data_IF_983036717959
#
_entry.id   IF_983036717959
#
_cell.length_a   1.000
_cell.length_b   1.000
_cell.length_c   1.000
_cell.angle_alpha   90.00
_cell.angle_beta   90.00
_cell.angle_gamma   90.00
#
_symmetry.space_group_name_H-M   'P 1'
#
loop_
_entity.id
_entity.type
_entity.pdbx_description
1 polymer ?
#
# COMPACT_ATOMS: atom_id res chain seq x y z
N UNK A 1 -1.33 67.95 14.49
CA UNK A 1 -0.26 67.43 15.11
C UNK A 1 -1.09 66.31 13.99
N UNK A 2 -0.60 65.40 13.12
CA UNK A 2 -1.18 63.98 12.38
C UNK A 2 -1.44 62.55 13.11
N UNK A 3 -2.29 62.30 12.93
CA UNK A 3 -2.51 61.20 13.39
C UNK A 3 -1.66 59.89 12.91
N UNK A 4 -1.19 59.23 13.94
CA UNK A 4 -0.16 57.93 13.64
C UNK A 4 -0.41 56.75 13.78
N UNK A 5 0.22 55.91 12.33
CA UNK A 5 -0.20 54.76 11.94
C UNK A 5 -1.00 53.86 12.37
N UNK A 6 -1.58 52.93 11.91
CA UNK A 6 -2.46 52.21 12.43
C UNK A 6 -1.47 50.65 12.37
N UNK A 7 -0.27 49.81 13.01
CA UNK A 7 0.28 49.01 12.93
C UNK A 7 -1.22 47.75 11.85
N UNK A 8 -0.69 47.66 11.01
CA UNK A 8 -1.09 46.25 10.38
C UNK A 8 -0.95 45.24 11.06
N UNK A 9 -1.88 44.61 11.39
CA UNK A 9 -1.51 42.83 12.26
C UNK A 9 -0.84 42.19 10.88
N UNK A 10 0.66 41.61 10.75
CA UNK A 10 1.05 40.51 10.12
C UNK A 10 -0.07 39.28 10.12
N UNK A 11 -0.39 38.88 8.55
CA UNK A 11 -1.25 37.47 8.47
C UNK A 11 -0.27 36.77 9.23
N UNK A 12 -0.93 35.48 9.61
CA UNK A 12 -0.91 34.41 10.57
C UNK A 12 0.26 33.74 9.57
N UNK A 13 1.16 32.84 9.43
CA UNK A 13 2.24 32.03 8.60
C UNK A 13 1.11 31.34 8.03
N UNK A 14 1.10 30.56 6.89
CA UNK A 14 0.68 29.93 5.84
C UNK A 14 1.16 28.63 6.04
N UNK A 15 0.45 27.99 7.50
CA UNK A 15 1.02 26.60 7.95
C UNK A 15 1.19 25.56 6.20
N UNK A 16 2.07 25.49 5.43
CA UNK A 16 2.45 24.94 4.53
C UNK A 16 1.90 23.28 4.47
N UNK A 17 0.40 23.28 4.08
CA UNK A 17 -0.20 22.08 3.93
C UNK A 17 1.02 21.24 3.43
N UNK A 18 1.47 20.16 3.84
CA UNK A 18 1.92 18.79 2.96
C UNK A 18 1.57 18.38 2.34
N UNK A 19 2.09 17.98 1.16
CA UNK A 19 1.06 17.46 -0.25
C UNK A 19 0.55 16.07 0.42
N UNK A 20 -0.58 15.96 0.69
CA UNK A 20 -1.20 14.24 0.59
C UNK A 20 -1.32 13.96 -0.59
N UNK A 21 -1.51 12.71 -0.83
CA UNK A 21 -1.53 12.44 -2.39
C UNK A 21 -3.06 11.88 -2.31
N UNK A 22 -3.98 11.98 -3.75
CA UNK A 22 -4.64 12.09 -4.06
C UNK A 22 -5.25 10.83 -4.87
N UNK A 23 -3.95 9.75 -5.24
CA UNK A 23 -4.16 8.67 -5.79
C UNK A 23 -4.07 7.52 -4.85
N UNK A 24 -5.08 7.09 -4.85
CA UNK A 24 -5.01 5.54 -3.93
C UNK A 24 -4.03 4.41 -4.77
N UNK A 25 -3.75 3.74 -3.74
CA UNK A 25 -2.28 3.04 -4.01
C UNK A 25 -3.03 1.33 -3.70
N UNK A 26 -2.40 0.03 -3.52
CA UNK A 26 -2.11 -0.80 -2.97
C UNK A 26 -0.72 -0.80 -1.87
N UNK A 27 -0.91 -1.22 -1.02
CA UNK A 27 0.23 -1.21 -0.06
C UNK A 27 0.52 -2.29 0.34
N UNK A 28 1.52 -3.33 0.61
CA UNK A 28 1.79 -4.57 0.53
C UNK A 28 2.43 -4.62 2.20
N UNK A 29 1.70 -4.51 3.45
CA UNK A 29 1.93 -4.80 4.84
C UNK A 29 3.16 -5.48 5.09
N UNK A 30 3.88 -5.32 6.12
CA UNK A 30 4.85 -6.13 6.22
C UNK A 30 4.42 -7.23 7.15
N UNK A 31 3.11 -6.63 8.14
CA UNK A 31 2.76 -7.62 9.33
C UNK A 31 2.53 -8.90 9.14
N UNK A 32 1.53 -9.07 7.68
CA UNK A 32 0.90 -10.09 7.42
C UNK A 32 0.56 -10.51 5.57
N UNK A 33 1.54 -10.01 4.92
CA UNK A 33 2.14 -9.73 3.63
C UNK A 33 0.78 -9.68 2.84
N UNK A 34 -0.32 -9.12 3.34
CA UNK A 34 -2.16 -8.74 2.40
C UNK A 34 -1.45 -7.65 1.69
N UNK A 35 -2.42 -7.11 0.73
CA UNK A 35 -2.58 -5.90 0.01
C UNK A 35 -3.37 -5.20 0.67
N UNK A 36 -3.00 -4.13 0.59
CA UNK A 36 -4.63 -2.72 1.54
C UNK A 36 -4.36 -1.89 0.77
N UNK A 37 -5.40 -1.26 0.51
CA UNK A 37 -5.74 0.13 0.01
C UNK A 37 -5.45 1.32 0.53
N UNK A 38 -4.67 2.28 0.52
CA UNK A 38 -3.85 2.97 0.81
C UNK A 38 -3.34 4.28 0.04
N UNK A 39 -2.87 5.19 1.25
CA UNK A 39 -2.53 6.85 0.54
C UNK A 39 -1.41 7.41 1.09
N UNK A 40 -0.47 7.91 0.59
CA UNK A 40 0.72 7.92 1.18
C UNK A 40 0.49 9.51 1.51
N UNK A 41 1.75 10.67 2.52
CA UNK A 41 1.66 11.93 3.04
C UNK A 41 2.81 11.49 3.32
N UNK A 42 3.97 13.15 3.25
CA UNK A 42 4.96 13.13 3.73
C UNK A 42 4.83 14.26 5.22
N UNK A 43 5.18 13.53 6.25
CA UNK A 43 4.70 14.04 7.50
C UNK A 43 5.71 14.18 8.09
N UNK A 44 5.93 15.58 8.88
CA UNK A 44 7.64 15.61 9.87
C UNK A 44 8.68 15.11 9.11
N UNK A 45 8.63 14.93 7.96
CA UNK A 45 9.98 14.26 7.13
C UNK A 45 9.86 12.59 6.94
N UNK A 46 9.01 12.30 7.12
CA UNK A 46 9.12 10.97 7.27
C UNK A 46 8.32 10.41 6.15
N UNK A 47 7.84 9.16 5.13
CA UNK A 47 6.80 9.17 4.93
C UNK A 47 5.59 8.14 5.43
N UNK A 48 4.40 8.91 5.67
CA UNK A 48 3.32 7.84 6.40
C UNK A 48 2.47 7.16 5.36
N UNK A 49 2.45 6.05 5.79
CA UNK A 49 1.04 5.29 4.76
C UNK A 49 -0.09 5.02 5.74
N UNK A 50 -1.25 6.30 5.27
CA UNK A 50 -2.46 5.78 5.26
C UNK A 50 -3.59 4.59 5.14
N UNK A 51 -4.08 3.75 5.78
CA UNK A 51 -4.94 2.80 5.35
C UNK A 51 -6.15 3.19 5.51
N UNK A 52 -6.74 2.71 4.03
CA UNK A 52 -8.11 3.95 3.99
C UNK A 52 -9.17 3.10 4.74
N UNK A 53 -9.19 2.14 5.26
CA UNK A 53 -10.06 1.48 6.25
C UNK A 53 -10.05 1.05 7.71
N UNK A 54 -8.37 1.57 7.98
CA UNK A 54 -8.32 1.53 9.12
C UNK A 54 -7.81 2.89 9.98
N UNK A 55 -8.03 2.26 11.42
CA UNK A 55 -7.65 3.79 12.23
C UNK A 55 -6.50 4.40 12.14
N UNK A 56 -6.04 5.72 12.38
CA UNK A 56 -4.57 5.98 12.39
C UNK A 56 -3.33 5.96 12.80
N UNK A 57 -3.87 4.63 13.73
CA UNK A 57 -2.75 4.34 14.86
C UNK A 57 -2.19 3.02 14.02
N UNK A 58 -3.13 2.46 13.52
CA UNK A 58 -2.53 1.54 12.26
C UNK A 58 -1.20 2.13 10.81
N UNK A 59 -1.26 3.17 11.46
CA UNK A 59 -0.61 3.79 9.78
C UNK A 59 0.78 3.41 9.87
N UNK A 60 2.16 2.91 8.99
CA UNK A 60 3.45 3.01 8.46
C UNK A 60 3.85 4.06 8.49
N UNK A 61 5.17 4.28 9.32
CA UNK A 61 5.99 5.40 8.96
C UNK A 61 7.30 4.72 8.83
N UNK A 62 7.72 5.29 7.75
CA UNK A 62 9.17 5.34 7.24
C UNK A 62 9.96 6.86 7.25
N UNK A 63 11.00 6.76 7.96
CA UNK A 63 11.75 7.51 8.00
C UNK A 63 13.06 7.48 7.19
N UNK A 64 13.48 9.08 6.86
CA UNK A 64 14.24 8.79 5.62
C UNK A 64 15.77 8.39 6.41
N UNK A 65 16.10 9.11 7.67
CA UNK A 65 17.28 8.43 8.84
C UNK A 65 17.58 7.48 8.90
N UNK A 66 16.46 6.40 8.71
CA UNK A 66 16.32 4.80 9.09
C UNK A 66 16.77 4.32 8.14
N UNK A 67 16.62 4.78 6.99
CA UNK A 67 16.23 3.99 5.03
C UNK A 67 18.05 4.31 5.15
N UNK A 68 18.62 5.60 5.49
CA UNK A 68 20.08 6.08 4.86
C UNK A 68 21.07 4.96 6.02
N UNK A 69 20.99 4.87 7.34
CA UNK A 69 21.65 4.36 8.15
C UNK A 69 21.81 2.68 7.41
N UNK A 70 20.62 1.67 6.54
CA UNK A 70 21.05 1.09 6.51
C UNK A 70 22.20 0.94 5.02
N UNK A 71 22.25 2.07 4.52
CA UNK A 71 23.55 2.43 3.27
C UNK A 71 23.03 1.41 2.55
N UNK A 72 21.53 0.82 2.11
CA UNK A 72 21.07 -0.31 0.92
C UNK A 72 20.09 0.34 -0.17
N UNK A 73 20.67 0.43 -0.98
CA UNK A 73 19.74 1.10 -2.18
C UNK A 73 18.89 0.08 -2.14
N UNK A 74 19.12 -1.36 -1.56
CA UNK A 74 18.08 -2.25 -1.81
C UNK A 74 16.71 -1.99 -0.63
N UNK A 75 16.82 -1.09 0.33
CA UNK A 75 15.96 -1.02 1.39
C UNK A 75 14.83 0.25 0.84
N UNK A 76 15.45 0.74 -0.01
CA UNK A 76 14.54 2.15 -0.71
C UNK A 76 13.85 1.22 -1.78
N UNK A 77 14.49 0.06 -2.77
CA UNK A 77 13.52 -0.64 -3.14
C UNK A 77 12.77 -1.70 -2.86
N UNK A 78 13.22 -2.10 -1.98
CA UNK A 78 11.98 -2.76 -0.99
C UNK A 78 10.88 -2.46 -0.14
N UNK A 79 11.15 -0.72 -0.22
CA UNK A 79 9.90 -0.01 0.22
C UNK A 79 8.96 -0.09 -1.16
N UNK A 80 9.84 0.68 -2.51
CA UNK A 80 9.26 0.96 -3.33
C UNK A 80 7.99 -0.22 -3.90
N UNK A 81 8.66 -1.70 -4.02
CA UNK A 81 8.19 -2.53 -4.13
C UNK A 81 6.87 -3.10 -3.29
N UNK A 82 6.92 -3.05 -2.09
CA UNK A 82 5.27 -2.81 -1.23
C UNK A 82 4.23 -1.75 -1.87
N UNK A 83 4.27 -1.07 -2.82
CA UNK A 83 3.55 0.03 -3.33
C UNK A 83 3.44 -0.29 -5.05
N UNK A 84 1.95 -0.37 -5.28
CA UNK A 84 1.51 -0.56 -6.37
C UNK A 84 0.35 -0.05 -7.01
N UNK A 85 -0.54 0.35 -8.31
CA UNK A 85 -1.56 0.80 -8.11
C UNK A 85 -2.61 0.26 -7.80
N UNK A 86 -3.63 0.60 -7.20
CA UNK A 86 -4.89 0.05 -6.83
C UNK A 86 -5.10 -1.22 -7.79
N UNK A 87 -5.42 -2.28 -6.99
CA UNK A 87 -5.99 -3.69 -7.93
C UNK A 87 -7.39 -3.29 -8.12
N UNK A 88 -7.86 -3.46 -9.64
CA UNK A 88 -9.15 -3.23 -10.37
C UNK A 88 -9.91 -4.45 -9.99
N UNK A 89 -11.10 -4.79 -9.18
CA UNK A 89 -11.80 -6.15 -9.54
C UNK A 89 -12.37 -6.24 -11.15
N UNK A 90 -11.98 -7.44 -10.77
CA UNK A 90 -12.23 -7.94 -12.61
C UNK A 90 -13.76 -7.69 -12.44
N UNK A 91 -14.10 -7.12 -13.74
CA UNK A 91 -15.86 -6.80 -14.43
C UNK A 91 -16.16 -8.03 -15.17
N UNK A 92 -17.17 -8.47 -14.77
CA UNK A 92 -17.93 -9.37 -15.30
C UNK A 92 -17.91 -9.85 -17.20
N UNK A 93 -17.93 -8.54 -17.51
CA UNK A 93 -17.75 -8.36 -19.37
C UNK A 93 -16.47 -8.65 -19.65
N UNK A 94 -15.48 -8.67 -18.56
CA UNK A 94 -13.60 -8.37 -18.70
C UNK A 94 -13.73 -9.89 -18.61
N UNK A 95 -14.44 -10.56 -18.26
CA UNK A 95 -13.52 -11.74 -17.26
C UNK A 95 -12.37 -12.79 -18.93
N UNK A 96 -12.94 -12.52 -20.03
CA UNK A 96 -12.75 -13.31 -21.09
C UNK A 96 -10.75 -12.65 -21.69
N UNK A 97 -11.11 -11.12 -20.82
CA UNK A 97 -9.63 -10.76 -21.59
C UNK A 97 -8.28 -11.20 -20.88
N UNK A 98 -8.79 -12.05 -19.60
CA UNK A 98 -7.81 -12.85 -18.94
C UNK A 98 -6.89 -13.99 -19.84
N UNK A 99 -5.29 -13.29 -19.51
CA UNK A 99 -4.99 -14.99 -19.81
C UNK A 99 -4.02 -15.51 -18.96
N UNK A 100 -3.48 -16.88 -18.74
CA UNK A 100 -2.60 -17.91 -18.43
C UNK A 100 -1.28 -16.75 -17.95
N UNK A 101 -1.07 -16.85 -16.96
CA UNK A 101 0.17 -15.98 -16.85
C UNK A 101 0.01 -14.49 -15.78
N UNK A 102 -1.29 -14.19 -15.62
CA UNK A 102 -1.71 -12.48 -15.57
C UNK A 102 -1.60 -12.50 -14.14
N UNK A 103 -0.71 -11.64 -13.87
CA UNK A 103 -0.72 -11.20 -12.07
C UNK A 103 -2.50 -10.59 -11.87
N UNK A 104 -2.76 -11.45 -10.51
CA UNK A 104 -3.57 -11.19 -9.84
C UNK A 104 -3.54 -11.17 -8.53
N UNK A 105 -4.10 -10.07 -7.86
CA UNK A 105 -4.82 -10.12 -6.49
C UNK A 105 -6.22 -10.45 -6.42
N UNK A 106 -6.33 -11.37 -5.24
CA UNK A 106 -7.48 -12.49 -5.26
C UNK A 106 -7.40 -12.54 -3.54
N UNK A 107 -8.91 -12.67 -3.23
CA UNK A 107 -9.56 -12.39 -2.32
C UNK A 107 -9.14 -13.54 -1.38
N UNK A 108 -8.70 -14.13 -0.12
CA UNK A 108 -8.57 -15.59 0.60
C UNK A 108 -9.34 -15.14 1.78
N UNK A 109 -10.57 -15.72 1.94
CA UNK A 109 -11.30 -15.90 2.96
C UNK A 109 -10.07 -17.23 4.27
N UNK A 110 -10.05 -16.11 5.83
CA UNK A 110 -9.62 -16.78 6.48
C UNK A 110 -10.02 -16.65 7.83
N UNK A 111 -9.79 -17.26 8.97
CA UNK A 111 -10.75 -17.51 9.99
C UNK A 111 -12.32 -18.48 10.16
N UNK A 112 -12.63 -18.82 9.10
CA UNK A 112 -13.82 -19.47 8.82
C UNK A 112 -14.94 -18.49 7.69
N UNK A 113 -13.93 -17.78 7.10
CA UNK A 113 -14.72 -16.62 6.11
C UNK A 113 -14.88 -15.38 6.88
N UNK A 114 -14.97 -14.81 8.29
CA UNK A 114 -14.80 -13.96 9.05
C UNK A 114 -14.00 -12.45 8.40
N UNK A 115 -12.61 -13.70 8.16
CA UNK A 115 -11.61 -11.96 7.92
C UNK A 115 -11.23 -12.37 6.18
N UNK A 116 -11.21 -11.42 5.34
CA UNK A 116 -11.00 -11.36 4.28
C UNK A 116 -9.79 -10.80 3.78
N UNK A 117 -8.82 -11.18 3.22
CA UNK A 117 -7.51 -10.69 3.01
C UNK A 117 -6.86 -10.83 1.75
N UNK A 118 -5.97 -10.25 0.98
CA UNK A 118 -5.56 -9.75 -0.24
C UNK A 118 -4.42 -10.27 -0.94
N UNK A 119 -4.39 -11.30 -1.08
CA UNK A 119 -3.23 -11.52 -1.79
C UNK A 119 -2.35 -11.66 -3.01
N UNK A 120 -1.36 -11.76 -3.82
CA UNK A 120 -0.60 -12.21 -5.09
C UNK A 120 -1.20 -13.85 -5.61
N UNK A 121 -1.42 -13.95 -6.68
CA UNK A 121 -1.33 -14.74 -7.46
C UNK A 121 -1.28 -15.24 -8.64
N UNK A 122 -0.63 -15.68 -9.59
CA UNK A 122 -1.15 -16.04 -10.66
C UNK A 122 -1.79 -16.80 -11.49
N UNK A 123 -2.84 -16.03 -12.60
CA UNK A 123 -3.97 -17.19 -13.08
C UNK A 123 -3.14 -18.39 -13.96
N UNK A 124 -3.39 -19.37 -13.96
CA UNK A 124 -3.29 -20.38 -14.56
C UNK A 124 -4.00 -20.84 -15.73
N UNK A 125 -5.07 -20.67 -15.68
CA UNK A 125 -6.25 -21.11 -16.82
C UNK A 125 -7.81 -20.42 -16.33
N UNK A 126 -8.63 -20.10 -17.09
CA UNK A 126 -10.06 -19.69 -17.22
C UNK A 126 -11.23 -21.05 -17.43
N UNK A 127 -11.70 -21.25 -16.44
CA UNK A 127 -12.48 -22.39 -16.83
C UNK A 127 -14.30 -21.58 -17.42
N UNK A 128 -14.41 -21.24 -18.59
CA UNK A 128 -15.49 -20.99 -19.40
C UNK A 128 -16.80 -21.34 -18.28
N UNK A 129 -17.94 -20.38 -18.27
CA UNK A 129 -19.03 -20.81 -17.92
C UNK A 129 -20.14 -20.18 -19.10
N UNK A 130 -21.51 -20.29 -19.47
CA UNK A 130 -22.49 -19.13 -19.75
C UNK A 130 -22.44 -18.49 -18.71
N UNK A 131 -22.71 -16.73 -19.23
CA UNK A 131 -23.03 -15.74 -18.12
C UNK A 131 -24.46 -15.39 -18.46
N UNK A 132 -24.77 -15.39 -17.15
CA UNK A 132 -26.47 -15.06 -16.81
C UNK A 132 -26.47 -13.36 -17.35
N UNK A 133 -27.82 -13.04 -17.19
CA UNK A 133 -28.00 -11.29 -16.95
C UNK A 133 -29.05 -11.38 -16.07
N UNK A 134 -28.66 -10.50 -14.72
CA UNK A 134 -29.66 -9.99 -13.60
C UNK A 134 -29.77 -8.73 -13.62
N UNK A 135 -30.96 -8.22 -13.42
CA UNK A 135 -31.80 -7.03 -13.11
C UNK A 135 -31.01 -5.66 -14.39
N UNK A 136 -30.48 -7.27 -16.30
CA UNK A 136 -30.11 -5.96 -17.08
C UNK A 136 -28.36 -6.12 -17.10
N UNK A 137 -28.24 -6.65 -16.27
CA UNK A 137 -26.38 -6.52 -15.67
C UNK A 137 -25.61 -8.30 -16.28
N UNK A 138 -24.83 -7.92 -16.63
CA UNK A 138 -24.29 -9.72 -17.13
C UNK A 138 -23.48 -9.96 -15.86
N UNK A 139 -23.59 -11.63 -15.62
CA UNK A 139 -23.25 -11.95 -14.23
C UNK A 139 -22.35 -12.90 -14.69
N UNK A 140 -21.10 -13.33 -14.74
CA UNK A 140 -19.80 -14.40 -14.98
C UNK A 140 -20.18 -15.39 -13.76
N UNK A 141 -20.34 -16.34 -14.98
CA UNK A 141 -20.02 -17.61 -13.73
C UNK A 141 -18.93 -18.40 -13.81
N UNK A 142 -17.74 -17.73 -14.49
CA UNK A 142 -16.45 -18.47 -14.44
C UNK A 142 -16.03 -18.81 -13.95
N UNK A 143 -14.43 -19.88 -13.74
CA UNK A 143 -14.25 -20.12 -13.03
C UNK A 143 -12.23 -20.02 -13.57
N UNK A 144 -11.58 -19.18 -12.19
CA UNK A 144 -10.43 -19.01 -12.76
C UNK A 144 -9.35 -20.00 -11.79
N UNK A 145 -8.69 -20.61 -12.04
CA UNK A 145 -7.83 -21.36 -11.94
C UNK A 145 -6.90 -20.73 -11.36
N UNK A 146 -6.01 -20.21 -9.93
CA UNK A 146 -5.36 -19.29 -9.83
C UNK A 146 -4.28 -20.03 -8.97
N UNK A 147 -2.53 -19.78 -9.04
CA UNK A 147 -1.00 -20.41 -7.88
C UNK A 147 -1.17 -18.92 -7.71
N UNK A 148 -1.41 -19.51 -6.05
CA UNK A 148 -1.16 -18.47 -5.00
C UNK A 148 0.62 -17.82 -4.64
N UNK A 149 1.43 -16.66 -5.01
CA UNK A 149 2.47 -16.32 -5.28
C UNK A 149 2.54 -15.73 -4.45
N UNK A 150 1.80 -15.35 -3.07
CA UNK A 150 2.27 -14.44 -1.66
C UNK A 150 0.67 -15.20 -0.45
N UNK A 151 0.90 -14.80 0.73
CA UNK A 151 0.23 -15.56 1.96
C UNK A 151 0.64 -16.44 2.23
N UNK A 152 -0.74 -16.69 3.01
CA UNK A 152 -0.46 -18.44 3.77
C UNK A 152 -1.02 -19.38 3.12
N UNK A 153 -1.11 -19.12 1.77
CA UNK A 153 -1.88 -20.09 0.49
C UNK A 153 -0.86 -20.06 -0.64
N UNK A 154 0.59 -19.81 -0.29
CA UNK A 154 1.92 -19.46 -1.04
C UNK A 154 2.00 -20.72 -1.86
N UNK A 155 2.26 -21.08 -3.36
CA UNK A 155 2.10 -22.49 -3.71
C UNK A 155 1.16 -23.51 -4.02
N UNK A 156 0.13 -23.34 -3.50
CA UNK A 156 -1.66 -24.09 -3.60
C UNK A 156 -1.74 -23.52 -4.85
N UNK A 157 -2.67 -23.99 -5.28
CA UNK A 157 -3.87 -24.10 -6.44
C UNK A 157 -5.19 -23.36 -5.69
N UNK A 158 -5.81 -23.39 -6.59
CA UNK A 158 -7.31 -22.83 -6.08
C UNK A 158 -8.06 -22.17 -7.56
N UNK A 159 -9.59 -22.23 -7.18
CA UNK A 159 -10.57 -22.34 -8.52
C UNK A 159 -11.22 -20.93 -7.62
N UNK A 160 -11.12 -20.07 -8.40
CA UNK A 160 -12.00 -18.66 -7.79
C UNK A 160 -12.89 -18.36 -8.54
N UNK A 161 -14.30 -17.62 -8.20
CA UNK A 161 -15.12 -16.76 -8.53
C UNK A 161 -14.67 -15.40 -9.28
N UNK A 162 -15.16 -14.65 -10.26
CA UNK A 162 -14.95 -13.32 -10.76
C UNK A 162 -14.88 -12.46 -9.85
N UNK A 163 -16.10 -12.03 -8.47
CA UNK A 163 -16.22 -11.66 -7.57
C UNK A 163 -14.20 -11.68 -6.05
N UNK A 164 -13.95 -12.42 -6.56
CA UNK A 164 -12.59 -12.86 -5.71
C UNK A 164 -11.34 -12.40 -6.49
N UNK A 165 -11.36 -11.85 -7.33
CA UNK A 165 -10.35 -11.36 -8.54
C UNK A 165 -10.20 -10.05 -8.58
N UNK A 166 -9.16 -9.39 -8.16
CA UNK A 166 -8.65 -7.98 -9.13
C UNK A 166 -7.51 -8.01 -9.84
N UNK A 167 -7.51 -7.60 -10.77
CA UNK A 167 -6.33 -7.36 -12.14
C UNK A 167 -5.45 -6.71 -11.48
N UNK A 168 -4.00 -6.78 -11.31
CA UNK A 168 -3.58 -6.14 -10.71
C UNK A 168 -2.80 -5.18 -12.36
N UNK A 169 -2.49 -3.80 -12.39
CA UNK A 169 -1.45 -3.37 -13.37
C UNK A 169 -0.38 -3.29 -13.28
N UNK A 170 0.55 -4.18 -14.34
CA UNK A 170 2.07 -4.02 -14.08
C UNK A 170 2.97 -2.48 -14.22
N UNK A 171 2.43 -1.23 -14.39
CA UNK A 171 2.65 -0.46 -14.50
C UNK A 171 3.26 -0.04 -13.41
N UNK A 172 4.48 0.92 -13.27
CA UNK A 172 5.28 1.00 -11.94
C UNK A 172 4.57 2.42 -11.05
N UNK A 173 4.35 2.22 -10.02
CA UNK A 173 3.73 3.25 -8.96
C UNK A 173 3.97 5.07 -9.69
N UNK A 174 3.16 5.11 -10.25
CA UNK A 174 3.47 6.71 -10.33
C UNK A 174 3.04 8.06 -9.40
N UNK A 175 2.55 7.92 -8.08
CA UNK A 175 2.54 8.31 -7.32
C UNK A 175 3.23 9.92 -7.02
N UNK A 176 2.92 11.10 -7.33
CA UNK A 176 4.22 11.94 -7.30
C UNK A 176 4.95 12.35 -6.00
N UNK A 177 4.26 11.92 -4.72
CA UNK A 177 4.58 12.05 -3.01
C UNK A 177 5.50 11.42 -2.66
N UNK A 178 5.14 9.91 -3.19
CA UNK A 178 6.09 8.69 -2.84
C UNK A 178 7.31 8.90 -3.83
N UNK A 179 6.56 9.30 -4.72
CA UNK A 179 7.94 9.25 -5.79
C UNK A 179 9.19 10.33 -4.99
N UNK A 180 8.72 11.59 -4.68
CA UNK A 180 9.29 12.66 -4.46
C UNK A 180 9.87 12.47 -3.11
N UNK A 181 9.86 11.43 -2.22
CA UNK A 181 10.53 10.96 -1.21
C UNK A 181 11.33 9.80 -1.56
N UNK A 182 10.97 8.94 -2.17
CA UNK A 182 11.89 7.46 -2.50
C UNK A 182 13.52 8.08 -3.61
N UNK A 183 12.99 9.37 -4.28
CA UNK A 183 13.90 9.97 -5.26
C UNK A 183 14.86 10.94 -4.28
N UNK A 184 14.45 11.81 -3.03
CA UNK A 184 15.15 12.33 -1.76
C UNK A 184 16.13 11.33 -1.44
N UNK A 185 15.37 10.36 -0.84
CA UNK A 185 16.33 9.48 0.20
C UNK A 185 17.74 8.87 -0.76
N UNK A 186 17.56 8.18 -1.88
CA UNK A 186 18.22 7.71 -3.26
C UNK A 186 19.42 8.48 -3.56
N UNK A 187 18.81 10.29 -3.60
CA UNK A 187 20.17 11.37 -3.85
C UNK A 187 20.98 11.38 -2.53
N UNK A 188 20.04 11.39 -1.19
CA UNK A 188 21.36 11.52 -0.07
C UNK A 188 22.06 10.55 -0.03
N UNK A 189 21.50 9.12 -0.10
CA UNK A 189 22.59 7.86 -0.28
C UNK A 189 24.06 8.50 -1.52
N UNK A 190 23.44 8.64 -2.54
CA UNK A 190 24.71 8.68 -3.99
C UNK A 190 25.72 9.81 -3.30
N UNK A 191 25.40 11.13 -2.93
CA UNK A 191 25.99 12.47 -2.23
C UNK A 191 26.84 11.46 -1.20
N UNK A 192 25.99 10.68 -0.21
CA UNK A 192 27.55 10.36 0.67
C UNK A 192 28.84 9.35 0.59
N UNK A 193 28.99 9.68 -0.93
CA UNK A 193 30.28 8.37 -1.39
C UNK A 193 31.71 9.37 -1.53
N UNK A 194 31.57 10.87 -1.30
CA UNK A 194 32.34 11.94 -1.57
C UNK A 194 32.43 12.60 -0.27
N UNK A 195 32.80 12.39 0.37
CA UNK A 195 33.64 13.30 1.49
C UNK A 195 33.92 12.49 2.99
N UNK A 196 35.13 12.36 3.36
CA UNK A 196 35.40 11.98 4.49
C UNK A 196 36.04 13.42 5.32
N UNK A 197 35.68 13.16 6.41
CA UNK A 197 36.84 13.46 7.55
C UNK A 197 36.03 13.95 9.00
N UNK A 198 35.91 13.08 9.84
CA UNK A 198 35.81 12.92 11.17
C UNK A 198 34.90 14.12 11.81
N UNK A 199 34.20 13.81 13.01
CA UNK A 199 35.01 13.74 14.08
C UNK A 199 33.70 13.30 15.05
N UNK A 200 33.79 12.50 16.09
CA UNK A 200 33.33 11.50 17.30
C UNK A 200 32.77 12.75 18.29
N UNK A 201 31.88 11.97 18.92
CA UNK A 201 31.62 11.91 20.33
C UNK A 201 30.26 10.89 20.49
N UNK A 202 31.15 10.56 21.36
CA UNK A 202 30.55 8.76 22.36
C UNK A 202 29.91 10.41 23.38
N UNK A 203 28.07 9.92 23.86
CA UNK A 203 28.34 9.42 25.14
C UNK A 203 26.47 8.37 25.32
N UNK A 204 26.51 7.37 26.03
CA UNK A 204 25.86 7.08 26.91
C UNK A 204 24.75 6.26 27.07
N UNK A 205 25.06 5.18 27.90
CA UNK A 205 24.31 3.75 28.20
C UNK A 205 22.95 4.31 28.99
N UNK A 206 22.09 3.31 28.17
CA UNK A 206 20.84 2.72 29.52
C UNK A 206 19.81 1.84 28.95
N UNK A 207 19.66 0.96 29.65
CA UNK A 207 18.44 0.09 29.42
C UNK A 207 17.49 -0.58 28.40
N UNK A 208 17.38 -2.00 28.72
CA UNK A 208 16.53 -2.83 28.24
C UNK A 208 15.13 -2.53 28.57
N UNK A 209 13.94 -2.89 27.83
CA UNK A 209 13.14 -3.29 28.27
C UNK A 209 12.41 -4.49 27.13
N UNK A 210 12.26 -5.81 27.62
CA UNK A 210 11.43 -6.65 27.05
C UNK A 210 10.01 -6.46 26.61
N UNK A 211 9.73 -7.06 25.56
CA UNK A 211 8.29 -7.64 26.38
C UNK A 211 6.94 -7.10 25.77
N UNK A 212 6.20 -7.97 24.68
CA UNK A 212 4.75 -7.87 24.59
C UNK A 212 4.33 -7.01 22.96
N UNK A 213 3.88 -8.08 22.21
CA UNK A 213 3.59 -7.97 21.29
C UNK A 213 1.68 -7.46 21.26
N UNK A 214 0.95 -6.74 21.23
CA UNK A 214 -0.34 -6.59 21.52
C UNK A 214 -1.13 -7.52 20.25
N UNK A 215 -1.23 -8.71 20.04
CA UNK A 215 -1.97 -9.29 19.18
C UNK A 215 -3.42 -9.28 19.37
N UNK A 216 -3.79 -7.90 18.98
CA UNK A 216 -5.18 -7.51 18.68
C UNK A 216 -5.69 -6.61 17.20
N UNK A 217 -6.03 -7.78 15.93
CA UNK A 217 -6.35 -7.15 15.18
C UNK A 217 -8.14 -7.15 15.47
N UNK A 218 -8.80 -5.87 15.66
CA UNK A 218 -10.45 -5.70 15.38
C UNK A 218 -10.93 -6.36 14.54
N UNK A 219 -12.15 -6.79 14.73
CA UNK A 219 -12.98 -7.44 13.30
C UNK A 219 -13.65 -6.36 12.57
N UNK A 220 -13.13 -6.32 11.34
CA UNK A 220 -14.00 -5.15 10.25
C UNK A 220 -13.33 -5.09 9.05
N UNK A 221 -13.92 -6.13 8.00
CA UNK A 221 -13.60 -5.71 6.45
C UNK A 221 -14.89 -5.98 5.73
N UNK A 222 -15.34 -5.02 5.46
CA UNK A 222 -16.56 -4.77 4.34
C UNK A 222 -16.62 -3.31 3.65
N UNK A 223 -15.66 -3.21 2.48
CA UNK A 223 -16.21 -3.01 1.25
C UNK A 223 -15.21 -2.78 0.01
N UNK A 224 -14.68 -3.74 -0.27
CA UNK A 224 -14.17 -3.66 -1.40
C UNK A 224 -15.55 -4.21 -2.54
N UNK A 225 -16.29 -4.34 -2.47
CA UNK A 225 -17.49 -4.63 -3.17
C UNK A 225 -18.78 -3.34 -3.02
N UNK A 226 -19.04 -2.63 -3.83
CA UNK A 226 -20.04 -1.80 -2.96
C UNK A 226 -21.53 -3.35 -3.08
N UNK A 227 -22.09 -3.33 -1.86
CA UNK A 227 -22.72 -3.99 -2.15
C UNK A 227 -24.31 -3.61 -2.80
N UNK A 228 -24.12 -4.15 -3.82
CA UNK A 228 -25.69 -4.22 -4.90
C UNK A 228 -26.40 -5.60 -4.28
N UNK A 229 -26.94 -5.11 -3.43
CA UNK A 229 -28.51 -5.57 -3.06
C UNK A 229 -29.25 -5.86 -3.67
#
# INVERSE_FOLDING_TARGET
MPPTPRKLKAPPPKTRRRPRSLSRLDFLSPADGAWYGARVAVQRGALRVMYEEFPEEQDEWYDPAALLASSAARDVAALRARFRAAARPLEDARCRDLRAGAPLCVSCPLDGGLLLKFYDAVLESVVPAAHGTVDGEERCACRFAVRWTGGPRAGSREEVGVERVCCVQPSPVQDPVLKEFLDGVTRLLGDGTGGGAAASQEIGDAAAAEGGVPSDAPPGFYRKFGART
#
